data_IF_656850416904
#
_entry.id   IF_656850416904
#
_cell.length_a   1.000
_cell.length_b   1.000
_cell.length_c   1.000
_cell.angle_alpha   90.00
_cell.angle_beta   90.00
_cell.angle_gamma   90.00
#
_symmetry.space_group_name_H-M   'P 1'
#
loop_
_entity.id
_entity.type
_entity.pdbx_description
1 polymer ?
#
# COMPACT_ATOMS: atom_id res chain seq x y z
N UNK A 1 33.65 1.01 40.55
CA UNK A 1 32.85 0.15 39.52
C UNK A 1 31.67 0.18 39.02
N UNK A 2 30.90 1.14 38.74
CA UNK A 2 29.51 1.67 38.41
C UNK A 2 28.81 0.76 37.15
N UNK A 3 28.04 -0.70 37.93
CA UNK A 3 27.35 -1.00 36.82
C UNK A 3 26.16 -0.16 35.82
N UNK A 4 27.10 0.10 35.08
CA UNK A 4 26.19 0.63 33.71
C UNK A 4 24.75 0.04 33.49
N UNK A 5 23.70 0.95 33.67
CA UNK A 5 22.54 0.61 32.93
C UNK A 5 22.93 -0.59 31.70
N UNK A 6 22.39 -1.43 31.52
CA UNK A 6 22.26 -2.76 31.09
C UNK A 6 22.66 -1.66 29.31
N UNK A 7 23.79 -1.61 29.09
CA UNK A 7 23.83 -1.55 27.77
C UNK A 7 23.17 -2.45 26.17
N UNK A 8 22.96 -3.57 26.68
CA UNK A 8 22.69 -4.92 25.87
C UNK A 8 21.35 -3.92 25.50
N UNK A 9 20.27 -3.32 26.37
CA UNK A 9 18.80 -3.40 26.10
C UNK A 9 18.59 -2.01 24.78
N UNK A 10 19.43 -0.92 25.25
CA UNK A 10 19.41 0.06 24.04
C UNK A 10 19.74 -0.48 22.92
N UNK A 11 21.08 -1.01 22.75
CA UNK A 11 21.60 -1.27 21.44
C UNK A 11 20.51 -2.66 21.01
N UNK A 12 19.98 -3.39 21.53
CA UNK A 12 18.93 -3.97 21.20
C UNK A 12 17.48 -3.59 20.45
N UNK A 13 17.01 -2.33 20.91
CA UNK A 13 16.26 -1.66 20.38
C UNK A 13 16.74 -0.42 19.15
N UNK A 14 17.98 -0.14 18.98
CA UNK A 14 18.41 0.29 17.69
C UNK A 14 18.46 -0.43 16.82
N UNK A 15 19.05 -2.13 17.12
CA UNK A 15 19.07 -2.83 15.51
C UNK A 15 17.50 -3.38 15.33
N UNK A 16 16.51 -3.71 16.01
CA UNK A 16 15.29 -3.63 15.61
C UNK A 16 14.67 -2.61 15.26
N UNK A 17 15.05 -1.14 15.37
CA UNK A 17 14.70 -0.25 14.66
C UNK A 17 15.44 0.48 13.10
N UNK A 18 16.45 -0.27 13.20
CA UNK A 18 17.44 -0.13 12.12
C UNK A 18 16.62 -1.45 10.82
N UNK A 19 16.59 -2.72 11.50
CA UNK A 19 15.98 -3.79 10.99
C UNK A 19 14.74 -3.08 10.47
N UNK A 20 13.71 -2.64 10.95
CA UNK A 20 12.30 -2.03 10.43
C UNK A 20 12.40 -0.95 9.65
N UNK A 21 13.64 0.03 9.51
CA UNK A 21 13.91 1.42 8.57
C UNK A 21 14.04 0.06 7.04
N UNK A 22 14.88 -0.93 6.84
CA UNK A 22 15.31 -1.47 5.80
C UNK A 22 14.20 -1.89 5.53
N UNK A 23 13.20 -2.59 6.20
CA UNK A 23 11.46 -2.97 5.82
C UNK A 23 10.96 -1.72 5.09
N UNK A 24 10.84 -1.11 5.56
CA UNK A 24 9.88 0.34 5.03
C UNK A 24 10.40 0.67 4.31
N UNK A 25 12.16 0.36 3.81
CA UNK A 25 12.35 1.30 2.25
C UNK A 25 12.29 0.20 1.63
N UNK A 26 12.33 -1.29 1.56
CA UNK A 26 12.15 -2.51 0.65
C UNK A 26 10.86 -2.32 0.37
N UNK A 27 9.88 -1.58 1.07
CA UNK A 27 8.43 -1.56 0.76
C UNK A 27 8.09 -0.72 0.28
N UNK A 28 9.10 0.75 0.13
CA UNK A 28 8.58 1.91 -0.49
C UNK A 28 9.35 1.89 -2.15
N UNK A 29 10.20 0.97 -2.08
CA UNK A 29 11.08 0.42 -3.43
C UNK A 29 10.11 -0.58 -4.00
N UNK A 30 9.01 -1.48 -3.20
CA UNK A 30 8.45 -1.71 -3.78
C UNK A 30 7.13 -0.93 -4.73
N UNK A 31 6.40 -0.47 -3.18
CA UNK A 31 5.49 0.41 -4.13
C UNK A 31 5.66 1.31 -5.18
N UNK A 32 7.29 2.26 -5.13
CA UNK A 32 7.67 2.96 -6.70
C UNK A 32 7.86 1.65 -7.80
N UNK A 33 8.19 0.31 -7.71
CA UNK A 33 8.18 -0.56 -9.10
C UNK A 33 6.57 -0.54 -9.79
N UNK A 34 5.64 -1.29 -8.37
CA UNK A 34 4.35 -1.62 -8.89
C UNK A 34 3.71 -0.28 -9.40
N UNK A 35 3.74 1.16 -8.69
CA UNK A 35 3.13 1.92 -9.39
C UNK A 35 3.67 2.53 -10.94
N UNK A 36 4.82 2.53 -10.77
CA UNK A 36 5.95 3.10 -12.59
C UNK A 36 5.39 1.61 -13.42
N UNK A 37 5.27 0.64 -12.91
CA UNK A 37 4.96 -0.88 -13.98
C UNK A 37 3.02 -0.66 -14.36
N UNK A 38 2.49 -0.06 -13.01
CA UNK A 38 1.18 0.11 -13.54
C UNK A 38 0.73 1.44 -14.65
N UNK A 39 1.51 2.36 -14.32
CA UNK A 39 2.06 3.86 -15.06
C UNK A 39 2.36 3.25 -16.19
N UNK A 40 3.39 2.56 -16.77
CA UNK A 40 3.59 2.03 -17.82
C UNK A 40 2.59 1.26 -18.60
N UNK A 41 1.98 0.95 -17.77
CA UNK A 41 0.92 -0.23 -18.28
C UNK A 41 -0.51 0.79 -19.06
N UNK A 42 -0.40 1.78 -18.44
CA UNK A 42 -1.57 3.29 -18.64
C UNK A 42 -1.34 3.37 -20.28
N UNK A 43 0.29 4.30 -20.12
CA UNK A 43 0.92 4.64 -21.16
C UNK A 43 0.58 4.16 -22.41
N UNK A 44 0.65 2.35 -22.39
CA UNK A 44 0.31 1.90 -23.93
C UNK A 44 -0.88 1.58 -24.32
N UNK A 45 -1.33 1.93 -25.47
CA UNK A 45 -2.34 1.94 -26.04
C UNK A 45 -3.11 0.30 -25.79
N UNK A 46 -4.71 0.43 -25.96
CA UNK A 46 -5.75 -0.79 -25.10
C UNK A 46 -5.29 -1.86 -26.24
N UNK A 47 -4.46 -2.46 -25.93
CA UNK A 47 -4.40 -3.77 -26.80
C UNK A 47 -5.46 -5.21 -26.09
N UNK A 48 -5.68 -6.24 -26.81
CA UNK A 48 -6.17 -7.63 -26.36
C UNK A 48 -5.54 -8.39 -25.80
N UNK A 49 -5.03 -7.89 -24.47
CA UNK A 49 -3.96 -8.97 -24.08
C UNK A 49 -4.16 -9.21 -22.65
N UNK A 50 -3.91 -9.94 -21.70
CA UNK A 50 -4.69 -10.56 -20.02
C UNK A 50 -4.14 -9.24 -19.13
N UNK A 51 -3.53 -8.63 -19.35
CA UNK A 51 -3.38 -6.95 -18.40
C UNK A 51 -4.06 -6.13 -18.78
N UNK A 52 -5.14 -6.45 -19.52
CA UNK A 52 -6.76 -5.47 -19.91
C UNK A 52 -7.61 -5.13 -18.08
N UNK A 53 -7.25 -6.42 -17.57
CA UNK A 53 -7.87 -6.59 -16.13
C UNK A 53 -7.14 -5.79 -15.29
N UNK A 54 -5.63 -5.71 -14.88
CA UNK A 54 -4.96 -5.03 -14.22
C UNK A 54 -5.44 -3.32 -14.75
N UNK A 55 -5.43 -3.01 -16.17
CA UNK A 55 -5.23 -1.78 -16.54
C UNK A 55 -6.89 -1.21 -16.45
N UNK A 56 -7.64 -1.91 -16.16
CA UNK A 56 -9.04 -1.92 -15.72
C UNK A 56 -9.53 -1.41 -14.46
N UNK A 57 -8.79 -2.05 -13.62
CA UNK A 57 -8.61 -2.21 -11.97
C UNK A 57 -8.18 -0.87 -11.70
N UNK A 58 -6.55 -0.56 -11.93
CA UNK A 58 -6.49 -0.02 -11.64
C UNK A 58 -6.18 1.66 -12.23
N UNK A 59 -6.98 2.47 -10.76
CA UNK A 59 -7.16 4.23 -11.70
C UNK A 59 -6.25 5.14 -11.10
N UNK A 60 -6.27 5.83 -12.00
CA UNK A 60 -5.17 7.30 -11.73
C UNK A 60 -5.07 7.51 -10.18
N UNK A 61 -6.13 7.63 -9.54
CA UNK A 61 -6.11 8.13 -8.23
C UNK A 61 -5.31 7.31 -7.04
N UNK A 62 -5.17 5.12 -7.70
CA UNK A 62 -4.63 4.78 -6.98
C UNK A 62 -2.56 5.03 -7.42
N UNK A 63 -2.28 5.18 -8.36
CA UNK A 63 -1.41 5.42 -8.95
C UNK A 63 -0.77 7.12 -8.52
N UNK A 64 -1.21 8.26 -8.54
CA UNK A 64 -0.90 9.23 -7.36
C UNK A 64 -1.22 8.45 -6.09
N UNK A 65 -2.02 8.06 -4.85
CA UNK A 65 -1.77 8.04 -4.03
C UNK A 65 -0.49 6.90 -3.73
N UNK A 66 -0.06 5.88 -4.49
CA UNK A 66 1.09 5.39 -4.76
C UNK A 66 2.49 6.24 -4.71
N UNK A 67 2.58 6.85 -5.84
CA UNK A 67 3.62 7.90 -5.66
C UNK A 67 3.34 8.91 -4.67
N UNK A 68 2.82 9.29 -3.93
CA UNK A 68 2.93 10.50 -2.75
C UNK A 68 3.12 9.53 -1.73
N UNK A 69 2.96 8.25 -1.89
CA UNK A 69 3.30 7.18 -0.45
C UNK A 69 4.82 6.90 -0.03
N UNK A 70 5.16 6.21 -1.25
CA UNK A 70 6.35 5.93 -1.91
C UNK A 70 7.39 7.42 -1.68
N UNK A 71 7.05 8.64 -2.53
CA UNK A 71 7.87 9.48 -2.07
C UNK A 71 7.72 9.94 -0.25
N UNK A 72 6.70 10.17 0.26
CA UNK A 72 6.65 9.95 1.99
C UNK A 72 7.74 9.10 2.65
N UNK A 73 7.30 7.45 2.40
CA UNK A 73 8.57 6.75 2.83
C UNK A 73 9.76 6.60 2.88
N UNK A 74 10.36 7.55 1.32
CA UNK A 74 11.56 7.62 1.15
C UNK A 74 11.99 8.61 1.59
N UNK A 75 11.29 9.94 2.41
CA UNK A 75 11.49 11.44 2.88
C UNK A 75 11.57 10.56 4.36
N UNK A 76 10.85 9.91 5.05
CA UNK A 76 10.81 9.09 6.40
C UNK A 76 12.35 8.11 6.68
N UNK A 77 12.57 7.72 5.59
CA UNK A 77 13.69 6.26 5.89
C UNK A 77 15.09 7.31 5.17
N UNK A 78 15.05 8.70 4.77
CA UNK A 78 16.22 9.37 4.88
C UNK A 78 16.17 10.55 6.24
N UNK A 79 15.44 10.80 6.72
CA UNK A 79 15.51 11.54 8.26
C UNK A 79 16.05 10.53 9.14
N UNK A 80 15.39 8.83 8.89
CA UNK A 80 16.01 8.00 9.68
C UNK A 80 17.48 8.18 10.39
N UNK A 81 18.18 8.28 8.98
CA UNK A 81 19.34 8.40 8.66
C UNK A 81 20.40 9.25 9.89
N UNK A 82 19.60 10.56 10.05
CA UNK A 82 19.78 11.17 10.87
C UNK A 82 19.56 10.87 12.63
N UNK A 83 18.79 10.35 12.78
CA UNK A 83 18.32 9.55 13.96
C UNK A 83 19.60 8.55 14.98
N UNK A 84 20.25 8.25 13.38
CA UNK A 84 21.55 7.47 13.59
C UNK A 84 22.74 8.12 14.19
N UNK A 85 22.90 8.91 13.37
CA UNK A 85 24.19 10.18 13.17
C UNK A 85 24.24 10.88 14.46
N UNK A 86 23.18 10.76 15.11
CA UNK A 86 22.69 11.94 16.52
C UNK A 86 22.95 11.16 17.71
N UNK A 87 24.22 11.31 18.33
CA UNK A 87 24.40 10.30 19.63
C UNK A 87 23.94 11.36 21.24
N UNK A 88 23.28 10.28 21.81
CA UNK A 88 23.05 10.92 23.08
C UNK A 88 24.47 11.74 24.08
N UNK A 89 24.22 13.10 24.44
CA UNK A 89 25.17 13.95 25.19
C UNK A 89 24.39 13.78 26.61
N UNK A 90 25.30 14.51 27.51
CA UNK A 90 25.48 14.61 28.47
C UNK A 90 23.52 16.15 28.92
N UNK A 91 23.97 16.65 28.27
CA UNK A 91 23.42 18.42 28.50
C UNK A 91 22.42 18.43 27.25
N UNK A 92 22.49 17.41 26.05
CA UNK A 92 21.43 17.21 25.57
C UNK A 92 20.78 15.76 25.13
N UNK A 93 19.68 15.13 25.06
CA UNK A 93 18.93 14.17 24.55
C UNK A 93 19.23 13.79 23.42
N UNK A 94 19.11 14.90 22.25
CA UNK A 94 19.01 14.79 21.46
C UNK A 94 18.27 14.08 20.44
N UNK A 95 17.20 14.36 21.78
CA UNK A 95 15.21 13.54 20.76
C UNK A 95 14.98 14.53 19.83
N UNK A 96 15.26 15.45 19.64
CA UNK A 96 15.22 16.22 17.84
C UNK A 96 14.79 15.63 17.01
N UNK A 97 15.71 14.65 16.17
CA UNK A 97 15.59 13.96 15.12
C UNK A 97 14.55 13.09 15.31
N UNK A 98 14.94 12.62 16.35
CA UNK A 98 13.64 11.23 16.64
C UNK A 98 12.36 12.00 16.50
N UNK A 99 11.69 13.16 17.38
CA UNK A 99 10.78 13.99 17.04
C UNK A 99 10.30 14.25 15.38
N UNK A 100 10.93 14.43 14.54
CA UNK A 100 11.15 15.06 13.45
C UNK A 100 10.65 13.58 12.31
N UNK A 101 11.27 12.35 13.33
CA UNK A 101 11.06 11.26 12.75
C UNK A 101 9.93 10.61 12.78
N UNK A 102 9.30 10.86 13.90
CA UNK A 102 8.12 10.36 14.52
C UNK A 102 6.98 11.02 13.69
N UNK A 103 7.23 12.21 13.86
CA UNK A 103 6.10 13.60 12.83
C UNK A 103 5.98 12.93 11.63
N UNK A 104 7.07 12.68 10.26
CA UNK A 104 7.13 12.63 9.48
C UNK A 104 6.84 11.12 9.37
N UNK A 105 6.72 10.25 9.63
CA UNK A 105 6.23 9.09 10.03
C UNK A 105 4.95 8.79 10.14
N UNK A 106 4.24 9.50 11.22
CA UNK A 106 3.14 9.59 11.59
C UNK A 106 2.48 9.77 9.70
N UNK A 107 3.00 10.87 9.52
CA UNK A 107 2.31 11.55 8.30
C UNK A 107 2.19 10.76 7.10
N UNK A 108 3.44 9.68 7.05
CA UNK A 108 3.58 8.40 6.00
C UNK A 108 2.56 7.68 5.82
N UNK A 109 2.27 7.22 7.36
CA UNK A 109 0.71 6.59 7.89
C UNK A 109 -0.67 6.80 7.58
N UNK A 110 -0.47 8.12 7.96
CA UNK A 110 -1.76 8.80 7.46
C UNK A 110 -1.77 8.67 5.68
N UNK A 111 -0.98 9.13 5.15
CA UNK A 111 -1.07 8.73 3.78
C UNK A 111 -1.38 7.17 2.68
N UNK A 112 -0.72 6.40 3.21
CA UNK A 112 -1.07 5.02 3.64
C UNK A 112 -1.94 4.53 4.15
N UNK A 113 -2.19 4.70 4.86
CA UNK A 113 -3.98 4.35 5.42
C UNK A 113 -5.21 4.55 4.44
N UNK A 114 -4.96 6.06 4.43
CA UNK A 114 -5.71 6.78 3.66
C UNK A 114 -5.70 5.94 2.05
N UNK A 115 -4.95 6.03 1.07
CA UNK A 115 -4.61 5.34 0.14
C UNK A 115 -5.22 4.21 -0.10
N UNK A 116 -4.87 2.72 1.27
CA UNK A 116 -5.71 1.65 1.26
C UNK A 116 -7.19 1.89 1.28
N UNK A 117 -7.43 2.65 2.46
CA UNK A 117 -8.64 2.51 2.67
C UNK A 117 -9.17 3.00 1.31
N UNK A 118 -9.05 4.09 0.71
CA UNK A 118 -9.74 4.45 -0.63
C UNK A 118 -10.07 3.16 -1.93
N UNK A 119 -9.15 1.94 -2.03
CA UNK A 119 -8.69 0.75 -2.33
C UNK A 119 -9.24 0.25 -2.07
N UNK A 120 -9.90 -0.07 -1.26
CA UNK A 120 -10.60 -0.72 0.13
C UNK A 120 -11.94 -0.72 -0.64
N UNK A 121 -12.23 0.57 -0.32
CA UNK A 121 -13.94 1.08 -0.68
C UNK A 121 -14.06 1.12 -2.10
N UNK A 122 -13.40 1.14 -3.15
CA UNK A 122 -13.22 0.23 -4.69
C UNK A 122 -14.05 -0.99 -4.87
N UNK A 123 -13.34 -1.96 -3.76
CA UNK A 123 -13.71 -2.94 -4.14
C UNK A 123 -15.45 -3.50 -3.51
N UNK A 124 -15.29 -2.42 -2.62
CA UNK A 124 -16.97 -2.49 -2.15
C UNK A 124 -18.16 -2.36 -2.92
N UNK A 125 -17.46 -1.51 -4.40
CA UNK A 125 -18.16 -0.76 -5.57
C UNK A 125 -17.62 -1.22 -6.90
N UNK A 126 -17.35 -2.52 -7.09
CA UNK A 126 -16.67 -2.67 -7.85
C UNK A 126 -17.53 -2.72 -9.48
N UNK A 127 -18.73 -3.42 -9.48
CA UNK A 127 -19.80 -2.99 -10.28
C UNK A 127 -20.37 -1.78 -10.61
N UNK A 128 -20.85 -1.14 -9.95
CA UNK A 128 -21.05 0.51 -9.96
C UNK A 128 -20.26 1.58 -10.91
N UNK A 129 -18.47 0.98 -10.12
CA UNK A 129 -17.27 1.69 -10.89
C UNK A 129 -16.99 1.40 -12.30
N UNK A 130 -17.09 -0.07 -12.28
CA UNK A 130 -16.69 -0.49 -13.70
C UNK A 130 -17.88 -0.58 -14.58
N UNK A 131 -19.40 -0.68 -14.73
CA UNK A 131 -20.18 -0.36 -15.68
C UNK A 131 -19.73 0.68 -16.23
N UNK A 132 -19.57 1.84 -16.01
CA UNK A 132 -19.15 2.69 -17.06
C UNK A 132 -18.08 2.57 -17.49
N UNK A 133 -16.99 2.15 -16.73
CA UNK A 133 -15.67 1.54 -17.58
C UNK A 133 -16.04 0.60 -18.97
N UNK A 134 -16.91 -0.47 -18.43
CA UNK A 134 -16.85 -1.27 -19.71
C UNK A 134 -17.63 -0.30 -21.08
N UNK A 135 -18.69 0.37 -20.60
CA UNK A 135 -19.43 1.50 -22.49
C UNK A 135 -18.50 2.14 -22.80
N UNK A 136 -17.75 2.62 -22.04
CA UNK A 136 -16.31 3.09 -22.75
C UNK A 136 -15.36 2.84 -23.48
N UNK A 137 -15.41 1.60 -23.06
CA UNK A 137 -14.09 0.23 -23.73
C UNK A 137 -14.37 0.26 -25.52
N UNK A 138 -13.54 0.40 -26.38
CA UNK A 138 -14.12 0.10 -27.26
C UNK A 138 -14.18 -1.31 -28.36
N UNK A 139 -14.76 -1.40 -29.08
CA UNK A 139 -15.91 -2.40 -29.58
C UNK A 139 -14.65 -3.92 -29.54
N UNK A 140 -13.48 -3.99 -29.90
CA UNK A 140 -12.77 -5.12 -29.92
C UNK A 140 -11.74 -5.41 -28.77
N UNK A 141 -12.06 -4.30 -27.78
CA UNK A 141 -11.57 -4.97 -26.40
C UNK A 141 -12.83 -5.86 -25.53
N UNK A 142 -14.28 -5.06 -25.89
CA UNK A 142 -15.42 -5.80 -25.27
C UNK A 142 -14.97 -7.31 -25.77
N UNK A 143 -15.34 -7.39 -26.94
CA UNK A 143 -15.23 -8.30 -27.80
C UNK A 143 -14.07 -9.50 -27.62
N UNK A 144 -12.87 -8.95 -27.35
CA UNK A 144 -11.80 -9.91 -26.65
C UNK A 144 -12.35 -9.91 -24.90
N UNK A 145 -12.54 -9.32 -24.14
CA UNK A 145 -12.84 -10.11 -22.77
C UNK A 145 -13.96 -10.96 -22.65
N UNK A 146 -15.15 -10.62 -23.75
CA UNK A 146 -16.35 -11.72 -23.83
C UNK A 146 -15.51 -12.79 -23.92
N UNK A 147 -14.50 -12.89 -24.92
CA UNK A 147 -14.07 -14.39 -25.24
C UNK A 147 -13.26 -14.85 -24.46
N UNK A 148 -12.73 -14.11 -23.81
CA UNK A 148 -11.66 -14.47 -22.99
C UNK A 148 -12.25 -15.04 -21.53
N UNK A 149 -13.34 -14.23 -21.03
CA UNK A 149 -14.23 -14.68 -19.60
C UNK A 149 -15.18 -15.52 -20.38
N UNK A 150 -15.61 -15.93 -21.33
CA UNK A 150 -16.41 -17.09 -22.08
C UNK A 150 -18.05 -16.60 -21.25
N UNK A 151 -18.33 -15.32 -21.91
CA UNK A 151 -19.60 -14.22 -21.40
C UNK A 151 -19.71 -13.55 -22.30
N UNK A 152 -21.44 -13.03 -22.26
CA UNK A 152 -21.70 -12.02 -23.22
C UNK A 152 -22.95 -11.01 -22.77
N UNK A 153 -22.46 -9.70 -23.21
CA UNK A 153 -22.63 -8.99 -22.40
C UNK A 153 -22.46 -8.27 -21.30
N UNK A 154 -22.24 -7.50 -20.86
CA UNK A 154 -22.57 -7.03 -18.98
C UNK A 154 -22.99 -7.62 -18.24
N UNK A 155 -24.49 -7.14 -18.43
CA UNK A 155 -25.52 -8.00 -17.17
C UNK A 155 -26.01 -8.89 -17.44
N UNK A 156 -26.19 -8.68 -18.85
CA UNK A 156 -26.93 -9.71 -19.84
C UNK A 156 -26.80 -9.95 -21.13
N UNK A 157 -27.26 -11.07 -22.46
CA UNK A 157 -26.84 -10.93 -23.33
C UNK A 157 -27.95 -10.18 -24.04
N UNK A 158 -28.67 -8.71 -23.63
CA UNK A 158 -29.86 -8.48 -24.36
C UNK A 158 -29.27 -6.44 -24.35
N UNK A 159 -29.88 -5.96 -25.49
CA UNK A 159 -29.95 -4.79 -25.11
C UNK A 159 -29.66 -3.61 -23.97
N UNK A 160 -30.65 -4.03 -22.75
CA UNK A 160 -30.63 -3.45 -22.15
C UNK A 160 -29.37 -3.97 -20.94
N UNK A 161 -28.21 -4.97 -21.34
CA UNK A 161 -27.18 -5.66 -20.28
C UNK A 161 -25.96 -4.92 -21.06
N UNK A 162 -26.13 -4.27 -21.81
CA UNK A 162 -25.14 -3.30 -22.96
C UNK A 162 -24.52 -4.70 -24.03
N UNK A 163 -25.10 -5.02 -23.97
CA UNK A 163 -24.87 -6.44 -25.77
C UNK A 163 -25.56 -5.43 -26.34
N UNK A 164 -24.80 -4.84 -27.65
CA UNK A 164 -24.97 -4.59 -28.84
C UNK A 164 -24.53 -5.70 -29.96
N UNK A 165 -25.06 -5.04 -31.10
CA UNK A 165 -24.86 -6.34 -32.25
C UNK A 165 -23.34 -6.58 -32.98
N UNK A 166 -22.82 -5.19 -32.88
CA UNK A 166 -21.10 -5.19 -32.99
C UNK A 166 -20.35 -6.93 -31.84
N UNK A 167 -20.90 -6.94 -30.95
CA UNK A 167 -20.51 -7.63 -30.04
C UNK A 167 -20.71 -9.24 -29.88
N UNK A 168 -21.48 -9.46 -31.32
CA UNK A 168 -21.83 -10.41 -31.45
C UNK A 168 -20.93 -11.60 -32.73
N UNK A 169 -19.60 -11.93 -31.84
CA UNK A 169 -18.83 -12.28 -32.10
C UNK A 169 -17.71 -13.02 -31.46
N UNK A 170 -17.39 -14.06 -32.36
CA UNK A 170 -16.71 -15.45 -31.54
C UNK A 170 -17.34 -16.31 -30.53
N UNK A 171 -17.50 -16.14 -29.10
CA UNK A 171 -18.03 -16.98 -28.25
C UNK A 171 -19.42 -16.67 -28.29
N UNK A 172 -20.02 -15.90 -28.61
CA UNK A 172 -21.14 -14.87 -28.40
C UNK A 172 -21.96 -15.17 -29.96
N UNK A 173 -21.41 -15.28 -30.66
CA UNK A 173 -21.70 -15.93 -32.04
C UNK A 173 -22.84 -16.99 -32.19
N UNK A 174 -22.45 -18.25 -31.15
CA UNK A 174 -23.64 -19.21 -31.52
C UNK A 174 -24.81 -18.88 -30.75
N UNK A 175 -26.20 -19.01 -31.44
CA UNK A 175 -27.36 -18.66 -30.81
C UNK A 175 -27.73 -19.68 -29.60
N UNK A 176 -27.46 -20.62 -29.48
CA UNK A 176 -27.55 -21.90 -28.63
C UNK A 176 -26.87 -21.31 -27.16
N UNK A 177 -25.51 -20.24 -27.37
CA UNK A 177 -25.36 -20.05 -25.91
C UNK A 177 -26.39 -18.43 -25.40
N UNK A 178 -26.20 -17.97 -26.56
CA UNK A 178 -27.23 -16.45 -26.35
C UNK A 178 -29.03 -16.89 -25.69
N UNK A 179 -28.89 -18.24 -26.23
CA UNK A 179 -30.57 -18.43 -26.13
C UNK A 179 -31.32 -18.03 -24.83
N UNK A 180 -32.03 -17.67 -24.37
CA UNK A 180 -32.72 -17.60 -22.83
C UNK A 180 -33.33 -19.02 -22.88
N UNK A 181 -32.74 -19.73 -22.13
CA UNK A 181 -33.62 -21.05 -21.84
C UNK A 181 -33.51 -20.75 -20.21
N UNK A 182 -34.68 -21.96 -19.90
CA UNK A 182 -35.43 -21.15 -18.64
C UNK A 182 -34.67 -21.16 -16.89
N UNK A 183 -33.13 -21.11 -17.35
CA UNK A 183 -32.12 -21.49 -16.15
C UNK A 183 -31.49 -20.16 -16.48
N UNK A 184 -31.68 -19.42 -15.32
CA UNK A 184 -31.25 -17.79 -15.28
C UNK A 184 -29.92 -18.15 -14.84
N UNK A 185 -29.10 -19.12 -15.14
CA UNK A 185 -27.29 -19.26 -14.94
C UNK A 185 -27.30 -19.21 -16.61
N UNK A 186 -27.65 -19.26 -17.75
CA UNK A 186 -27.20 -19.50 -18.97
C UNK A 186 -26.98 -18.36 -20.01
N UNK A 187 -27.57 -17.08 -18.96
CA UNK A 187 -26.72 -15.75 -19.32
C UNK A 187 -26.18 -15.25 -18.85
N UNK A 188 -24.92 -15.90 -19.06
CA UNK A 188 -23.75 -15.25 -17.64
C UNK A 188 -23.10 -13.63 -18.60
N UNK A 189 -23.41 -12.65 -18.18
CA UNK A 189 -23.05 -11.60 -17.93
C UNK A 189 -21.44 -10.99 -17.44
N UNK A 190 -20.75 -10.65 -17.97
CA UNK A 190 -19.51 -10.47 -17.84
C UNK A 190 -19.14 -9.94 -16.41
N UNK A 191 -19.91 -9.33 -16.29
CA UNK A 191 -19.73 -8.22 -14.38
C UNK A 191 -19.33 -9.50 -13.63
N UNK A 192 -20.10 -10.51 -13.28
CA UNK A 192 -19.65 -11.52 -12.11
C UNK A 192 -17.86 -12.20 -12.66
N UNK A 193 -17.48 -12.66 -14.02
CA UNK A 193 -16.36 -12.91 -13.89
C UNK A 193 -15.16 -11.55 -14.05
N UNK A 194 -15.37 -10.50 -14.47
CA UNK A 194 -14.62 -9.45 -14.62
C UNK A 194 -14.96 -8.93 -13.34
N UNK A 195 -15.46 -9.05 -12.26
CA UNK A 195 -15.41 -8.81 -10.52
C UNK A 195 -14.59 -9.50 -10.22
N UNK A 196 -14.49 -10.76 -10.41
CA UNK A 196 -13.44 -12.01 -9.76
C UNK A 196 -11.89 -11.27 -10.19
N UNK A 197 -11.43 -10.95 -11.28
CA UNK A 197 -10.52 -11.26 -11.95
C UNK A 197 -9.79 -9.02 -11.17
N UNK A 198 -10.79 -8.68 -10.90
CA UNK A 198 -10.74 -7.45 -11.11
C UNK A 198 -10.37 -7.69 -9.33
N UNK A 199 -10.97 -7.95 -8.63
CA UNK A 199 -11.25 -8.44 -7.43
C UNK A 199 -9.46 -8.99 -6.69
N UNK A 200 -9.13 -9.86 -7.53
CA UNK A 200 -7.71 -10.45 -7.33
C UNK A 200 -6.78 -9.66 -7.11
N UNK A 201 -6.67 -8.15 -8.40
CA UNK A 201 -5.68 -7.47 -8.26
C UNK A 201 -5.92 -6.03 -7.10
N UNK A 202 -7.36 -5.56 -6.92
CA UNK A 202 -7.70 -5.07 -5.43
C UNK A 202 -7.19 -5.49 -4.43
N UNK A 203 -7.67 -6.72 -3.87
CA UNK A 203 -7.67 -7.26 -2.57
C UNK A 203 -6.13 -7.37 -2.59
N UNK A 204 -5.27 -8.15 -3.74
CA UNK A 204 -3.95 -8.23 -3.06
C UNK A 204 -3.93 -6.88 -3.49
N UNK A 205 -3.61 -5.70 -3.57
CA UNK A 205 -3.19 -4.09 -3.51
C UNK A 205 -3.71 -3.97 -2.19
N UNK A 206 -5.17 -3.76 -1.67
CA UNK A 206 -5.23 -3.38 -0.23
C UNK A 206 -4.68 -3.98 0.98
N UNK A 207 -4.43 -5.38 0.46
CA UNK A 207 -3.94 -6.02 1.74
C UNK A 207 -2.58 -5.60 2.16
N UNK A 208 -1.56 -5.78 0.95
CA UNK A 208 -0.23 -5.19 0.80
C UNK A 208 0.17 -3.78 2.01
N UNK A 209 -0.74 -3.11 1.49
CA UNK A 209 -1.13 -1.70 1.63
C UNK A 209 -0.99 -1.81 2.89
N UNK A 210 -2.26 -1.89 3.64
CA UNK A 210 -2.43 -2.52 5.18
C UNK A 210 -1.46 -3.13 5.95
N UNK A 211 -0.79 -4.26 5.22
CA UNK A 211 0.50 -4.60 5.76
C UNK A 211 1.77 -3.78 5.62
N UNK A 212 1.86 -3.12 5.05
CA UNK A 212 3.15 -1.70 5.35
C UNK A 212 2.48 -0.67 6.02
N UNK A 213 1.30 -0.76 6.20
CA UNK A 213 0.70 0.38 7.22
C UNK A 213 0.73 -0.18 8.86
N UNK A 214 0.78 -1.23 8.89
CA UNK A 214 0.79 -2.36 9.90
C UNK A 214 2.75 -2.04 10.50
N UNK A 215 3.19 -2.47 9.81
CA UNK A 215 4.87 -2.08 9.69
C UNK A 215 5.69 -0.87 10.46
N UNK A 216 4.50 0.65 9.61
CA UNK A 216 4.93 1.76 10.28
C UNK A 216 4.58 1.82 11.19
N UNK A 217 3.16 1.44 11.68
CA UNK A 217 3.22 1.37 13.02
C UNK A 217 3.83 0.62 13.98
N UNK A 218 4.57 -0.70 13.96
CA UNK A 218 5.59 -1.00 14.93
C UNK A 218 6.67 0.01 14.70
N UNK A 219 7.10 0.49 13.63
CA UNK A 219 8.17 1.47 13.97
C UNK A 219 8.14 2.57 14.56
N UNK A 220 6.46 3.30 14.35
CA UNK A 220 6.04 4.14 15.70
C UNK A 220 6.22 3.61 17.19
N UNK A 221 5.66 2.68 17.10
CA UNK A 221 6.47 2.35 18.85
C UNK A 221 7.66 1.82 19.38
N UNK A 222 8.50 1.32 18.12
CA UNK A 222 9.51 1.41 18.66
C UNK A 222 10.74 2.45 18.54
N UNK A 223 10.30 3.81 17.86
CA UNK A 223 10.62 5.19 17.97
C UNK A 223 10.51 5.90 19.55
N UNK A 224 9.38 5.60 19.56
CA UNK A 224 8.58 6.53 20.81
C UNK A 224 9.71 5.74 22.45
N UNK A 225 9.80 4.33 22.13
CA UNK A 225 10.73 3.40 23.21
C UNK A 225 11.94 3.65 22.71
N UNK A 226 12.79 4.34 22.32
CA UNK A 226 13.71 4.95 21.70
C UNK A 226 13.95 5.96 22.03
N UNK A 227 13.12 7.20 22.22
CA UNK A 227 13.09 8.34 22.90
C UNK A 227 13.10 8.24 24.11
N UNK A 228 12.08 7.48 25.02
CA UNK A 228 12.17 7.13 26.64
C UNK A 228 13.56 7.11 27.11
N UNK A 229 14.15 5.86 26.23
CA UNK A 229 15.54 5.08 26.29
C UNK A 229 16.33 6.24 26.50
N UNK A 230 16.35 6.85 25.13
CA UNK A 230 17.75 8.45 25.18
C UNK A 230 17.68 8.89 26.53
N UNK A 231 16.20 9.42 26.37
CA UNK A 231 15.80 10.15 27.75
C UNK A 231 16.15 9.88 29.25
N UNK A 232 16.01 8.31 29.38
CA UNK A 232 16.38 7.70 30.60
C UNK A 232 18.25 7.85 30.32
N UNK A 233 19.21 7.60 29.74
CA UNK A 233 20.02 7.57 29.42
C UNK A 233 20.56 8.79 29.72
N UNK A 234 20.11 9.88 29.50
CA UNK A 234 20.21 11.39 29.78
C UNK A 234 20.65 11.90 31.11
N UNK A 235 19.71 10.80 31.58
CA UNK A 235 19.27 11.12 33.27
C UNK A 235 20.56 10.39 34.26
N UNK A 236 20.90 9.29 33.67
CA UNK A 236 21.64 8.41 34.34
C UNK A 236 23.39 9.21 34.24
N UNK A 237 23.38 9.75 32.60
CA UNK A 237 24.55 10.48 32.70
C UNK A 237 24.83 11.90 33.40
N UNK A 238 23.46 12.65 33.36
CA UNK A 238 23.52 13.50 34.68
C UNK A 238 24.20 12.80 36.16
N UNK A 239 23.74 11.72 36.76
CA UNK A 239 23.73 11.84 37.44
C UNK A 239 25.17 10.97 37.73
N UNK A 240 25.43 10.05 37.25
CA UNK A 240 26.98 9.74 37.05
C UNK A 240 27.88 10.95 36.93
N UNK A 241 27.55 12.05 36.66
CA UNK A 241 28.46 12.98 36.98
C UNK A 241 28.48 13.60 37.80
N UNK A 242 27.43 13.94 38.51
CA UNK A 242 27.06 14.25 39.97
C UNK A 242 28.12 13.79 40.69
N UNK A 243 27.78 12.35 40.68
CA UNK A 243 28.37 11.46 41.64
C UNK A 243 29.91 11.26 41.26
N UNK A 244 30.54 11.87 40.59
CA UNK A 244 31.94 12.10 40.36
C UNK A 244 32.62 13.13 40.80
N UNK A 245 31.97 14.08 40.34
CA UNK A 245 32.51 15.37 40.24
C UNK A 245 31.56 16.37 41.45
N UNK A 246 30.50 16.07 41.63
CA UNK A 246 30.14 16.59 43.10
C UNK A 246 30.59 16.42 44.25
N UNK A 247 30.49 17.07 44.99
CA UNK A 247 31.11 17.14 46.86
C UNK A 247 29.37 16.91 47.21
N UNK A 248 28.94 15.70 47.20
CA UNK A 248 27.63 15.35 47.38
C UNK A 248 28.27 14.11 48.32
N UNK A 249 29.04 13.70 49.44
CA UNK A 249 29.28 12.89 50.35
C UNK A 249 27.96 11.62 50.51
N UNK A 250 28.08 10.47 49.57
CA UNK A 250 27.49 9.27 50.66
C UNK A 250 28.44 7.91 50.39
N UNK A 251 29.65 8.37 51.18
CA UNK A 251 30.49 7.15 51.78
C UNK A 251 31.77 8.15 52.11
#
# INVERSE_FOLDING_TARGET
MAKMMKLPTLSRYTYIFAALNVILLLTGILTLVTVLGWKHLLEQPIGSNPDIYTRLAVGNLVIYGGFIGSASTFLTVAISVWTFATKTTRDNAQTLPLRVYMSSLIITLFITLIAASLVWFSTLRERTLFTPVWSGLPVPQRIFIQNDLKCCGWFNATLSGLFEDPLMVGFCEDPDIIRPNPDPNVVLGCVDKFDKKADDVLNNTFTLSYGFTGVQFFLFITAAALANLRIQQKRFMRIDYKLRHGKGAFL
#
